data_IF_013475007404
#
_entry.id   IF_013475007404
#
_cell.length_a   1.000
_cell.length_b   1.000
_cell.length_c   1.000
_cell.angle_alpha   90.00
_cell.angle_beta   90.00
_cell.angle_gamma   90.00
#
_symmetry.space_group_name_H-M   'P 1'
#
loop_
_entity.id
_entity.type
_entity.pdbx_description
1 polymer ?
#
# COMPACT_ATOMS: atom_id res chain seq x y z
N UNK A 1 -29.21 4.41 11.16
CA UNK A 1 -28.15 3.66 10.95
C UNK A 1 -26.97 4.08 11.55
N UNK A 2 -26.55 4.01 12.42
CA UNK A 2 -24.41 4.54 12.55
C UNK A 2 -24.11 3.23 11.78
N UNK A 3 -23.24 4.20 10.56
CA UNK A 3 -22.07 3.97 9.77
C UNK A 3 -21.40 3.27 10.58
N UNK A 4 -21.04 2.01 10.70
CA UNK A 4 -19.78 1.49 11.84
C UNK A 4 -18.46 2.10 11.13
N UNK A 5 -17.81 3.02 11.73
CA UNK A 5 -16.77 3.46 11.27
C UNK A 5 -15.82 2.17 10.65
N UNK A 6 -15.46 2.18 9.28
CA UNK A 6 -14.86 1.12 8.51
C UNK A 6 -13.34 1.02 9.55
N UNK A 7 -12.41 -0.26 9.71
CA UNK A 7 -11.52 -0.23 10.88
C UNK A 7 -10.56 0.70 9.28
N UNK A 8 -9.49 1.14 9.51
CA UNK A 8 -8.57 1.27 8.82
C UNK A 8 -7.71 0.26 8.28
N UNK A 9 -7.93 -0.51 7.17
CA UNK A 9 -6.64 -1.32 7.17
C UNK A 9 -5.57 -0.97 6.17
N UNK A 10 -4.09 -1.89 6.19
CA UNK A 10 -3.46 -0.93 5.50
C UNK A 10 -3.18 -3.15 4.61
N UNK A 11 -3.17 -3.18 3.51
CA UNK A 11 -3.24 -4.46 2.75
C UNK A 11 -2.20 -4.59 1.44
N UNK A 12 -1.48 -5.37 1.63
CA UNK A 12 -0.28 -5.35 0.34
C UNK A 12 -0.41 -6.97 -0.95
N UNK A 13 -0.89 -6.69 -1.91
CA UNK A 13 -0.71 -7.35 -3.19
C UNK A 13 0.46 -8.41 -2.76
N UNK A 14 0.15 -9.85 -3.30
CA UNK A 14 0.54 -11.12 -2.87
C UNK A 14 2.07 -10.40 -3.53
N UNK A 15 2.53 -10.05 -4.89
CA UNK A 15 3.21 -9.68 -5.54
C UNK A 15 4.15 -8.41 -4.59
N UNK A 16 3.50 -7.99 -3.87
CA UNK A 16 4.19 -6.79 -3.07
C UNK A 16 4.99 -7.49 -1.76
N UNK A 17 3.90 -8.36 -1.15
CA UNK A 17 4.35 -9.50 0.23
C UNK A 17 5.68 -9.84 -0.36
N UNK A 18 5.89 -10.71 -1.86
CA UNK A 18 6.97 -11.46 -1.84
C UNK A 18 7.84 -10.22 -2.04
N UNK A 19 8.16 -9.46 -2.78
CA UNK A 19 8.52 -8.02 -2.77
C UNK A 19 9.56 -7.67 -1.77
N UNK A 20 8.56 -7.06 -0.76
CA UNK A 20 9.47 -6.93 0.49
C UNK A 20 9.86 -7.82 1.22
N UNK A 21 9.44 -9.18 1.38
CA UNK A 21 10.21 -10.01 1.91
C UNK A 21 11.59 -10.18 1.55
N UNK A 22 11.92 -9.91 0.02
CA UNK A 22 13.48 -10.08 -0.42
C UNK A 22 14.02 -9.08 -0.28
N UNK A 23 13.27 -8.26 -0.15
CA UNK A 23 14.20 -6.25 -0.26
C UNK A 23 14.13 -6.11 1.44
N UNK A 24 13.63 -7.37 2.54
CA UNK A 24 13.94 -7.12 3.88
C UNK A 24 13.04 -5.96 4.77
N UNK A 25 11.83 -5.25 3.37
CA UNK A 25 11.03 -4.13 4.50
C UNK A 25 10.33 -4.86 5.38
N UNK A 26 10.49 -4.34 6.57
CA UNK A 26 9.30 -4.37 7.55
C UNK A 26 7.79 -4.27 7.40
N UNK A 27 6.61 -4.85 7.97
CA UNK A 27 5.16 -4.70 8.01
C UNK A 27 5.44 -3.18 8.78
N UNK A 28 6.32 -2.88 9.76
CA UNK A 28 6.49 -1.47 10.55
C UNK A 28 6.87 -0.50 10.08
N UNK A 29 7.42 -0.57 8.41
CA UNK A 29 7.98 0.41 7.57
C UNK A 29 6.98 1.24 6.97
N UNK A 30 6.16 -0.31 6.14
CA UNK A 30 4.82 0.13 5.48
C UNK A 30 4.07 0.98 6.21
N UNK A 31 3.69 0.57 7.68
CA UNK A 31 3.11 1.14 8.65
C UNK A 31 3.39 2.27 8.74
N UNK A 32 4.55 2.32 8.80
CA UNK A 32 4.48 4.30 9.51
C UNK A 32 4.54 4.86 7.96
N UNK A 33 4.50 4.21 7.23
CA UNK A 33 4.51 5.13 5.97
C UNK A 33 3.01 5.33 5.26
N UNK A 34 2.75 4.49 5.65
CA UNK A 34 0.87 4.64 5.64
C UNK A 34 0.66 6.31 6.85
N UNK A 35 1.06 6.22 7.44
CA UNK A 35 0.84 6.79 9.01
C UNK A 35 1.28 8.53 8.49
N UNK A 36 2.69 8.66 7.58
CA UNK A 36 3.00 9.89 6.95
C UNK A 36 1.84 10.39 6.20
N UNK A 37 1.71 9.41 5.41
CA UNK A 37 0.48 9.68 4.09
C UNK A 37 -1.02 10.20 4.99
N UNK A 38 -1.12 9.73 5.90
CA UNK A 38 -2.70 9.82 6.52
C UNK A 38 -2.11 11.39 7.28
N UNK A 39 -1.55 11.82 7.53
CA UNK A 39 -0.63 13.40 8.06
C UNK A 39 -0.45 14.36 6.88
N UNK A 40 -0.48 13.99 5.43
CA UNK A 40 -0.62 14.45 4.09
C UNK A 40 0.67 14.54 3.36
N UNK A 41 1.78 13.57 4.47
CA UNK A 41 2.81 13.70 3.75
C UNK A 41 3.40 12.22 2.15
N UNK A 42 2.48 12.47 1.47
CA UNK A 42 2.58 12.24 0.12
C UNK A 42 3.20 12.78 -1.20
N UNK A 43 4.18 11.60 -1.66
CA UNK A 43 5.42 12.43 -2.36
C UNK A 43 4.66 12.26 -4.13
N UNK A 44 4.16 11.86 -4.53
CA UNK A 44 2.93 12.26 -5.52
C UNK A 44 1.68 11.60 -6.08
N UNK A 45 0.87 12.50 -5.78
CA UNK A 45 -1.23 11.76 -6.59
C UNK A 45 -0.56 11.47 -7.85
N UNK A 46 -0.63 10.20 -8.53
CA UNK A 46 -0.98 10.16 -9.86
C UNK A 46 -2.50 9.42 -10.39
N UNK A 47 -3.28 10.35 -9.51
CA UNK A 47 -4.95 10.10 -10.31
C UNK A 47 -5.59 8.56 -9.61
N UNK A 48 -6.57 8.71 -9.62
CA UNK A 48 -7.66 7.50 -9.87
C UNK A 48 -7.43 6.41 -8.57
N UNK A 49 -6.92 7.41 -7.03
CA UNK A 49 -6.91 6.56 -6.21
C UNK A 49 -5.12 6.51 -5.81
N UNK A 50 -4.38 6.23 -6.56
CA UNK A 50 -3.30 5.88 -6.61
C UNK A 50 -1.99 6.94 -6.35
N UNK A 51 -1.33 6.59 -5.45
CA UNK A 51 -0.39 7.51 -4.62
C UNK A 51 0.81 7.00 -4.50
N UNK A 52 1.83 7.81 -5.01
CA UNK A 52 3.39 7.41 -4.97
C UNK A 52 3.89 7.64 -3.54
N UNK A 53 4.83 6.73 -2.79
CA UNK A 53 5.77 7.27 -1.53
C UNK A 53 7.04 6.76 -1.83
N UNK A 54 7.73 7.11 -1.53
CA UNK A 54 9.11 7.01 -0.80
C UNK A 54 9.24 6.70 0.29
N UNK A 55 9.89 5.71 0.77
CA UNK A 55 10.49 4.89 2.16
C UNK A 55 12.03 4.98 2.25
N UNK A 56 13.07 5.65 3.34
CA UNK A 56 14.22 5.73 3.45
C UNK A 56 14.51 4.81 3.73
N UNK A 57 15.18 3.56 3.39
CA UNK A 57 16.10 1.79 3.72
C UNK A 57 16.75 2.70 5.57
N UNK A 58 15.82 1.78 6.14
CA UNK A 58 16.69 2.03 7.86
C UNK A 58 18.26 1.14 7.62
N UNK A 59 18.92 2.03 7.96
CA UNK A 59 20.79 1.25 7.78
C UNK A 59 21.34 1.12 7.05
N UNK A 60 21.16 2.30 5.91
CA UNK A 60 21.66 2.48 4.55
C UNK A 60 21.94 3.55 4.15
N UNK A 61 22.99 4.34 3.54
CA UNK A 61 23.06 5.70 3.43
C UNK A 61 21.83 6.46 2.27
N UNK A 62 21.92 7.57 2.38
CA UNK A 62 21.01 8.83 1.36
C UNK A 62 20.50 7.87 0.29
N UNK A 63 21.28 6.93 -0.28
CA UNK A 63 21.44 6.07 -2.03
C UNK A 63 20.43 5.44 -1.97
N UNK A 64 19.49 4.77 -1.15
CA UNK A 64 18.98 3.49 -1.42
C UNK A 64 17.12 3.40 -1.05
N UNK A 65 16.61 4.51 -1.06
CA UNK A 65 15.32 3.91 -0.41
C UNK A 65 14.10 3.38 -1.77
N UNK A 66 12.96 3.28 -1.05
CA UNK A 66 12.18 2.57 -2.00
C UNK A 66 11.38 3.66 -2.34
N UNK A 67 10.36 2.85 -3.56
CA UNK A 67 9.56 3.74 -3.88
C UNK A 67 8.15 2.50 -4.30
N UNK A 68 7.37 3.32 -3.67
CA UNK A 68 5.71 2.25 -3.55
C UNK A 68 5.00 2.83 -4.22
N UNK A 69 4.07 2.48 -4.59
CA UNK A 69 2.51 2.40 -5.68
C UNK A 69 2.00 1.60 -4.68
N UNK A 70 0.79 2.43 -3.99
CA UNK A 70 -0.23 1.90 -3.11
C UNK A 70 -1.96 2.68 -3.91
N UNK A 71 -2.75 2.11 -3.59
CA UNK A 71 -4.01 2.65 -3.71
C UNK A 71 -4.82 2.75 -2.31
N UNK A 72 -5.22 4.53 -2.31
CA UNK A 72 -6.31 4.60 -1.08
C UNK A 72 -7.31 5.24 -1.24
N UNK A 73 -8.03 5.37 -0.71
CA UNK A 73 -9.53 6.52 -0.77
C UNK A 73 -9.14 7.70 0.24
N UNK A 74 -7.60 7.66 1.10
CA UNK A 74 -7.19 8.53 1.54
C UNK A 74 -8.15 8.98 3.38
N UNK A 75 -8.79 7.16 2.91
CA UNK A 75 -10.00 7.45 4.28
C UNK A 75 -9.14 5.92 5.36
N UNK A 76 -10.24 4.90 5.10
CA UNK A 76 -9.90 3.45 5.51
C UNK A 76 -9.14 2.41 5.10
N UNK A 77 -8.64 2.61 3.77
CA UNK A 77 -8.59 1.55 2.43
C UNK A 77 -7.14 1.99 2.31
N UNK A 78 -6.06 1.35 1.97
CA UNK A 78 -4.38 1.24 1.89
C UNK A 78 -4.24 -0.09 1.33
N UNK A 79 -3.78 -0.01 0.23
CA UNK A 79 -3.33 -1.21 -0.62
C UNK A 79 -1.98 -0.92 -1.50
N UNK A 80 -0.97 -1.73 -0.73
CA UNK A 80 -0.23 -1.47 -1.15
C UNK A 80 0.08 -2.37 -2.81
N UNK A 81 0.41 -2.10 -4.27
CA UNK A 81 0.54 -2.47 -5.22
C UNK A 81 1.71 -3.25 -5.93
N UNK A 82 2.57 -2.25 -5.62
CA UNK A 82 4.26 -2.03 -6.07
C UNK A 82 4.91 -1.43 -5.59
N UNK A 83 6.31 -2.00 -5.70
CA UNK A 83 7.41 -1.32 -4.86
C UNK A 83 9.01 -1.68 -5.53
N UNK A 84 9.79 -0.77 -5.71
CA UNK A 84 11.01 -0.98 -6.34
C UNK A 84 11.89 -0.03 -5.56
N UNK A 85 13.10 -0.80 -5.61
CA UNK A 85 14.79 0.34 -5.14
C UNK A 85 14.77 1.03 -6.14
N UNK A 86 15.68 2.11 -5.92
CA UNK A 86 16.02 2.68 -6.22
C UNK A 86 17.06 2.49 -7.30
N UNK A 87 16.90 2.85 -8.79
CA UNK A 87 17.19 2.52 -10.01
C UNK A 87 16.55 1.28 -10.72
N UNK A 88 15.77 0.67 -10.41
CA UNK A 88 15.23 -0.34 -10.89
C UNK A 88 13.91 0.21 -11.95
N UNK A 89 13.14 1.15 -11.50
CA UNK A 89 11.93 1.47 -12.65
C UNK A 89 11.72 2.98 -12.05
N UNK A 90 12.57 3.92 -13.00
CA UNK A 90 11.82 5.57 -12.46
C UNK A 90 10.97 6.17 -13.50
N UNK A 91 10.53 5.91 -14.55
CA UNK A 91 9.46 5.82 -15.40
C UNK A 91 8.15 4.87 -15.08
N UNK A 92 7.36 5.05 -14.89
CA UNK A 92 6.10 4.35 -15.12
C UNK A 92 5.34 4.90 -16.50
N UNK A 93 5.12 4.14 -17.30
CA UNK A 93 4.35 5.04 -18.73
C UNK A 93 3.08 5.37 -18.50
N UNK A 94 2.40 6.05 -19.23
CA UNK A 94 0.99 6.09 -19.33
C UNK A 94 0.03 4.93 -19.67
N UNK A 95 0.81 4.07 -20.16
CA UNK A 95 -0.14 2.79 -20.44
C UNK A 95 -0.50 2.03 -18.82
N UNK A 96 1.22 2.09 -18.09
CA UNK A 96 0.98 1.00 -17.06
C UNK A 96 -0.02 1.73 -16.04
N UNK A 97 0.54 3.33 -15.97
CA UNK A 97 -0.06 4.11 -15.09
C UNK A 97 -1.73 3.88 -15.22
N UNK A 98 -2.38 3.61 -16.25
CA UNK A 98 -3.91 3.21 -16.78
C UNK A 98 -3.98 1.75 -16.11
N UNK A 99 -3.12 0.65 -16.22
CA UNK A 99 -3.60 -0.34 -15.90
C UNK A 99 -3.37 -0.38 -14.30
N UNK A 100 -2.53 0.34 -13.31
CA UNK A 100 -2.30 0.83 -12.11
C UNK A 100 -3.44 1.51 -11.72
N UNK A 101 -3.97 2.42 -12.01
CA UNK A 101 -5.37 3.33 -11.75
C UNK A 101 -7.14 2.42 -12.02
N UNK A 102 -6.72 1.25 -12.93
CA UNK A 102 -7.66 0.26 -13.17
C UNK A 102 -8.01 -0.75 -11.92
N UNK A 103 -6.24 -1.52 -11.75
CA UNK A 103 -6.49 -1.93 -10.45
C UNK A 103 -6.79 -1.58 -9.04
N UNK A 104 -6.41 -0.14 -9.15
CA UNK A 104 -6.91 0.15 -7.37
C UNK A 104 -8.09 0.51 -7.56
N UNK A 105 -8.69 1.21 -8.75
CA UNK A 105 -10.64 0.83 -8.19
C UNK A 105 -11.20 0.31 -8.27
N UNK A 106 -10.65 -1.52 -8.89
CA UNK A 106 -11.08 -2.43 -8.57
C UNK A 106 -10.55 -2.68 -7.01
N UNK A 107 -9.45 -2.88 -6.54
CA UNK A 107 -9.09 -2.99 -5.15
C UNK A 107 -10.25 -1.50 -3.87
N UNK A 108 -10.36 -0.44 -4.29
CA UNK A 108 -11.18 0.28 -3.93
C UNK A 108 -12.82 0.40 -3.66
N UNK A 109 -13.16 -0.53 -4.80
CA UNK A 109 -14.66 -0.84 -5.12
C UNK A 109 -14.95 -2.37 -4.24
N UNK A 110 -13.91 -2.89 -3.89
CA UNK A 110 -14.04 -4.21 -3.48
C UNK A 110 -14.90 -4.26 -1.79
N UNK A 111 -16.01 -5.16 -1.92
CA UNK A 111 -16.37 -5.16 -0.31
C UNK A 111 -16.02 -5.80 0.75
N UNK A 112 -16.29 -6.01 1.59
CA UNK A 112 -15.24 -7.05 2.94
C UNK A 112 -15.66 -8.43 2.61
N UNK A 113 -16.74 -9.48 2.08
CA UNK A 113 -16.58 -10.28 1.43
C UNK A 113 -15.65 -10.61 0.33
N UNK A 114 -15.47 -10.08 -0.40
CA UNK A 114 -14.82 -9.84 -1.79
C UNK A 114 -13.18 -9.63 -0.94
N UNK A 115 -13.06 -8.77 -0.45
CA UNK A 115 -11.54 -8.71 0.72
C UNK A 115 -11.02 -9.35 1.24
N UNK A 116 -12.10 -10.49 2.58
CA UNK A 116 -11.78 -11.57 2.90
C UNK A 116 -11.76 -13.02 1.99
N UNK A 117 -12.43 -12.96 0.48
CA UNK A 117 -12.19 -13.80 -0.32
C UNK A 117 -10.49 -13.86 -0.76
N UNK A 118 -10.18 -12.54 -1.28
CA UNK A 118 -8.39 -12.35 -1.60
C UNK A 118 -7.63 -12.37 -0.59
N UNK A 119 -7.98 -12.32 0.47
CA UNK A 119 -6.97 -12.73 1.77
C UNK A 119 -6.95 -14.30 1.64
N UNK A 120 -8.14 -14.47 2.09
CA UNK A 120 -7.79 -16.17 2.52
C UNK A 120 -7.16 -16.52 0.83
N UNK A 121 -7.83 -16.42 -0.48
CA UNK A 121 -7.13 -16.88 -1.11
C UNK A 121 -5.09 -16.53 -1.49
N UNK A 122 -4.84 -15.62 -1.03
CA UNK A 122 -3.21 -14.85 -0.14
C UNK A 122 -2.99 -14.16 -1.75
N UNK A 123 -3.95 -13.66 -2.39
CA UNK A 123 -3.48 -12.67 -3.62
C UNK A 123 -3.56 -11.10 -2.69
N UNK A 124 -3.97 -10.81 -1.25
CA UNK A 124 -4.24 -9.75 -0.35
C UNK A 124 -3.43 -10.20 1.20
N UNK A 125 -2.84 -9.83 1.66
CA UNK A 125 -2.22 -9.75 2.48
C UNK A 125 -2.04 -8.46 3.54
N UNK A 126 -3.15 -8.74 4.79
CA UNK A 126 -3.13 -7.89 5.51
C UNK A 126 -2.35 -7.25 6.94
N UNK A 127 -1.45 -6.21 7.09
CA UNK A 127 -0.58 -5.68 7.72
C UNK A 127 -1.29 -5.23 9.07
N UNK A 128 -1.10 -6.53 9.91
CA UNK A 128 -1.33 -6.26 11.18
C UNK A 128 -0.61 -5.15 12.05
N UNK A 129 -0.79 -3.90 11.78
CA UNK A 129 -0.69 -3.10 12.94
C UNK A 129 -1.01 -3.60 14.15
N UNK A 130 -0.21 -3.80 15.38
CA UNK A 130 -0.31 -4.34 16.78
C UNK A 130 -1.61 -3.24 17.02
N UNK A 131 -2.31 -3.55 17.25
CA UNK A 131 -3.12 -3.69 17.94
C UNK A 131 -4.40 -5.16 18.36
N UNK A 132 -3.59 -5.92 19.16
CA UNK A 132 -4.33 -6.57 19.50
C UNK A 132 -5.25 -6.01 20.61
N UNK A 133 -6.90 -5.56 20.47
CA UNK A 133 -7.53 -5.84 21.40
C UNK A 133 -7.24 -5.63 23.10
N UNK A 134 -8.09 -4.59 23.68
CA UNK A 134 -8.85 -4.16 24.86
C UNK A 134 -9.31 -2.95 24.94
N UNK A 135 -10.43 -2.93 25.56
CA UNK A 135 -11.05 -3.20 26.30
C UNK A 135 -13.22 -3.74 25.99
#
# INVERSE_FOLDING_TARGET
MPANPRPFRILKARTFARWTKREGLADGELAGAVSEMKEGLIDARLGGGVFKKRIAKRGQGKSGGYRMILASNLGDRWVFMFGFAKNERDNIDDKELKLIKDLASVYLAMDEPMLKRAITAGELVEIRHGKQETA
#
